data_IF_155342406929
#
_entry.id   IF_155342406929
#
_cell.length_a   1.000
_cell.length_b   1.000
_cell.length_c   1.000
_cell.angle_alpha   90.00
_cell.angle_beta   90.00
_cell.angle_gamma   90.00
#
_symmetry.space_group_name_H-M   'P 1'
#
loop_
_entity.id
_entity.type
_entity.pdbx_description
1 polymer ?
#
# COMPACT_ATOMS: atom_id res chain seq x y z
N UNK A 1 0.64 -25.64 -16.44
CA UNK A 1 0.63 -25.42 -17.84
C UNK A 1 1.22 -25.19 -19.39
N UNK A 2 0.90 -25.97 -20.23
CA UNK A 2 1.36 -25.01 -21.19
C UNK A 2 0.20 -24.92 -22.32
N UNK A 3 0.87 -23.83 -22.95
CA UNK A 3 -0.64 -23.68 -23.94
C UNK A 3 0.39 -23.01 -25.65
N UNK A 4 0.00 -24.00 -26.41
CA UNK A 4 0.62 -24.17 -27.53
C UNK A 4 0.05 -23.29 -28.91
N UNK A 5 0.25 -22.68 -29.72
CA UNK A 5 -0.65 -22.24 -31.18
C UNK A 5 0.52 -22.46 -31.98
N UNK A 6 0.23 -23.46 -33.24
CA UNK A 6 1.26 -24.46 -33.82
C UNK A 6 2.48 -24.88 -33.39
N UNK A 7 3.85 -24.44 -33.45
CA UNK A 7 5.17 -24.38 -33.14
C UNK A 7 5.26 -23.42 -32.35
N UNK A 8 4.79 -22.29 -31.76
CA UNK A 8 5.06 -21.04 -30.66
C UNK A 8 4.40 -21.43 -29.43
N UNK A 9 5.51 -21.99 -28.50
CA UNK A 9 4.80 -21.26 -27.19
C UNK A 9 4.09 -20.11 -26.55
N UNK A 10 3.02 -20.30 -26.32
CA UNK A 10 2.68 -18.90 -25.56
C UNK A 10 2.74 -18.77 -24.21
N UNK A 11 2.30 -19.65 -23.39
CA UNK A 11 2.02 -19.71 -21.95
C UNK A 11 2.73 -21.34 -21.46
N UNK A 12 4.09 -21.45 -20.78
CA UNK A 12 4.13 -22.43 -20.05
C UNK A 12 5.05 -21.88 -18.91
N UNK A 13 4.26 -23.23 -17.84
CA UNK A 13 4.95 -23.32 -16.60
C UNK A 13 4.17 -23.70 -15.68
N UNK A 14 4.76 -23.72 -14.45
CA UNK A 14 3.95 -24.10 -13.05
C UNK A 14 2.38 -23.21 -13.02
N UNK A 15 1.95 -23.85 -12.01
CA UNK A 15 0.45 -23.03 -11.76
C UNK A 15 0.58 -22.57 -10.27
N UNK A 16 -0.02 -21.65 -10.06
CA UNK A 16 0.16 -21.39 -8.56
C UNK A 16 -0.11 -22.06 -7.29
N UNK A 17 -1.45 -22.58 -8.08
CA UNK A 17 -2.50 -23.59 -7.49
C UNK A 17 -2.82 -24.20 -8.43
N UNK A 18 -3.62 -25.71 -7.52
CA UNK A 18 -4.48 -26.64 -8.16
C UNK A 18 -5.54 -26.10 -9.22
N UNK A 19 -5.53 -26.81 -10.62
CA UNK A 19 -6.55 -26.50 -11.44
C UNK A 19 -7.47 -28.23 -11.52
N UNK A 20 -8.97 -28.27 -11.40
CA UNK A 20 -9.59 -29.51 -12.38
C UNK A 20 -9.50 -29.07 -13.58
N UNK A 21 -8.75 -29.96 -13.92
CA UNK A 21 -8.55 -31.07 -15.32
C UNK A 21 -9.34 -31.25 -16.01
N UNK A 22 -10.54 -31.83 -15.09
CA UNK A 22 -11.92 -32.34 -15.91
C UNK A 22 -12.36 -31.45 -16.19
N UNK A 23 -12.89 -29.59 -15.64
CA UNK A 23 -13.43 -28.70 -15.59
C UNK A 23 -12.42 -28.05 -17.09
N UNK A 24 -11.78 -27.99 -17.43
CA UNK A 24 -10.59 -26.73 -18.13
C UNK A 24 -11.03 -27.23 -19.30
N UNK A 25 -11.32 -26.00 -19.90
CA UNK A 25 -11.88 -25.71 -21.25
C UNK A 25 -11.21 -24.76 -22.11
N UNK A 26 -11.33 -24.72 -23.57
CA UNK A 26 -10.25 -24.32 -24.04
C UNK A 26 -11.73 -24.35 -25.57
N UNK A 27 -11.36 -22.45 -26.02
CA UNK A 27 -12.27 -22.55 -27.62
C UNK A 27 -11.33 -21.59 -28.11
N UNK A 28 -10.75 -21.50 -29.77
CA UNK A 28 -10.50 -21.12 -30.69
C UNK A 28 -11.47 -20.32 -31.32
N UNK A 29 -11.24 -18.84 -31.43
CA UNK A 29 -11.74 -17.97 -32.01
C UNK A 29 -10.91 -17.74 -33.39
N UNK A 30 -10.96 -16.66 -34.47
CA UNK A 30 -10.45 -16.50 -35.48
C UNK A 30 -9.13 -15.38 -35.30
N UNK A 31 -9.19 -15.29 -33.80
CA UNK A 31 -8.23 -13.80 -34.06
C UNK A 31 -7.87 -14.00 -31.82
N UNK A 32 -8.27 -15.31 -31.86
CA UNK A 32 -8.40 -15.07 -29.87
C UNK A 32 -8.40 -16.63 -30.04
N UNK A 33 -7.36 -16.94 -28.79
CA UNK A 33 -7.75 -18.27 -28.06
C UNK A 33 -8.46 -18.26 -26.63
N UNK A 34 -8.96 -18.09 -26.42
CA UNK A 34 -9.51 -18.74 -24.85
C UNK A 34 -9.61 -19.71 -24.02
N UNK A 35 -8.75 -19.63 -23.02
CA UNK A 35 -9.06 -20.97 -21.74
C UNK A 35 -9.63 -20.81 -20.88
N UNK A 36 -10.35 -21.57 -19.99
CA UNK A 36 -11.17 -21.49 -19.22
C UNK A 36 -10.62 -22.09 -17.98
N UNK A 37 -10.08 -22.28 -16.60
CA UNK A 37 -9.55 -22.89 -16.12
C UNK A 37 -10.23 -22.70 -14.77
N UNK A 38 -10.45 -23.98 -14.00
CA UNK A 38 -11.31 -23.86 -12.68
C UNK A 38 -10.63 -24.21 -11.71
N UNK A 39 -10.63 -23.68 -10.66
CA UNK A 39 -9.70 -23.80 -9.66
C UNK A 39 -9.79 -25.13 -9.37
N UNK A 40 -9.17 -25.57 -8.10
CA UNK A 40 -9.59 -26.93 -7.49
C UNK A 40 -10.23 -26.57 -5.77
N UNK A 41 -9.63 -25.32 -5.61
CA UNK A 41 -9.91 -25.35 -4.51
C UNK A 41 -10.35 -23.84 -4.27
N UNK A 42 -11.32 -23.74 -3.17
CA UNK A 42 -12.18 -22.08 -3.55
C UNK A 42 -11.77 -21.31 -2.30
N UNK A 43 -11.47 -20.28 -2.29
CA UNK A 43 -11.26 -18.83 -1.71
C UNK A 43 -9.51 -18.41 -1.84
N UNK A 44 -8.96 -19.10 -2.73
CA UNK A 44 -7.60 -19.00 -2.88
C UNK A 44 -7.45 -18.16 -4.08
N UNK A 45 -7.17 -16.47 -3.83
CA UNK A 45 -6.50 -15.35 -4.48
C UNK A 45 -5.28 -16.05 -5.28
N UNK A 46 -5.72 -16.42 -6.57
CA UNK A 46 -4.50 -16.32 -7.60
C UNK A 46 -3.26 -14.76 -7.86
N UNK A 47 -2.72 -14.39 -6.99
CA UNK A 47 -2.02 -13.16 -7.28
C UNK A 47 -1.27 -12.93 -9.11
N UNK A 48 -0.98 -14.46 -9.25
CA UNK A 48 -0.34 -14.94 -10.48
C UNK A 48 -1.03 -16.36 -11.21
N UNK A 49 -0.88 -16.44 -12.67
CA UNK A 49 -1.85 -17.57 -13.20
C UNK A 49 -0.22 -18.28 -12.98
N UNK A 50 0.75 -18.35 -13.40
CA UNK A 50 1.82 -19.22 -14.06
C UNK A 50 2.86 -18.59 -12.96
N UNK A 51 3.59 -19.16 -12.03
CA UNK A 51 4.32 -18.92 -11.14
C UNK A 51 5.50 -17.88 -11.71
N UNK A 52 6.38 -16.88 -11.51
CA UNK A 52 6.89 -16.04 -12.00
C UNK A 52 6.61 -15.92 -13.49
N UNK A 53 5.58 -15.57 -14.07
CA UNK A 53 5.11 -14.98 -15.23
C UNK A 53 4.49 -14.02 -15.16
N UNK A 54 5.06 -12.54 -15.50
CA UNK A 54 4.35 -11.57 -15.48
C UNK A 54 3.81 -10.92 -16.69
N UNK A 55 3.97 -11.56 -17.67
CA UNK A 55 3.13 -11.17 -18.79
C UNK A 55 1.59 -11.65 -18.72
N UNK A 56 0.89 -10.11 -19.16
CA UNK A 56 -0.27 -10.03 -19.52
C UNK A 56 -0.98 -8.78 -18.47
N UNK A 57 -2.10 -9.40 -18.28
CA UNK A 57 -3.27 -8.27 -17.79
C UNK A 57 -4.02 -9.02 -16.96
N UNK A 58 -4.63 -8.49 -15.25
CA UNK A 58 -5.67 -9.28 -14.83
C UNK A 58 -6.76 -8.52 -15.18
N UNK A 59 -8.29 -9.35 -15.23
CA UNK A 59 -9.47 -8.09 -15.91
C UNK A 59 -10.32 -8.99 -14.72
N UNK A 60 -10.70 -8.12 -14.08
CA UNK A 60 -11.92 -9.06 -13.04
C UNK A 60 -12.82 -8.51 -13.46
N UNK A 61 -13.96 -9.34 -13.68
CA UNK A 61 -15.55 -9.06 -14.19
C UNK A 61 -15.79 -8.15 -13.86
N UNK A 62 -16.63 -6.89 -14.01
CA UNK A 62 -17.18 -5.80 -13.47
C UNK A 62 -18.60 -6.47 -12.22
N UNK A 63 -19.00 -7.67 -12.53
CA UNK A 63 -20.13 -7.96 -11.77
C UNK A 63 -19.39 -8.46 -10.60
N UNK A 64 -17.84 -9.19 -10.67
CA UNK A 64 -17.45 -9.71 -9.32
C UNK A 64 -17.16 -8.52 -8.38
N UNK A 65 -16.65 -7.90 -8.98
CA UNK A 65 -16.22 -5.92 -8.54
C UNK A 65 -17.37 -5.60 -8.24
N UNK A 66 -18.07 -5.69 -8.52
CA UNK A 66 -19.76 -5.34 -7.66
C UNK A 66 -19.89 -5.76 -6.76
N UNK A 67 -20.26 -7.26 -6.89
CA UNK A 67 -20.49 -7.99 -6.04
C UNK A 67 -19.45 -7.89 -4.29
N UNK A 68 -18.42 -7.60 -5.02
CA UNK A 68 -17.33 -7.51 -3.70
C UNK A 68 -17.26 -6.25 -3.14
N UNK A 69 -17.59 -5.16 -4.10
CA UNK A 69 -17.87 -3.81 -3.42
C UNK A 69 -19.31 -4.08 -2.59
N UNK A 70 -20.19 -4.72 -3.33
CA UNK A 70 -21.70 -4.32 -2.24
C UNK A 70 -21.27 -5.25 -0.85
N UNK A 71 -20.62 -6.34 -1.08
CA UNK A 71 -20.20 -6.93 0.56
C UNK A 71 -19.43 -6.43 1.38
N UNK A 72 -18.63 -5.12 0.89
CA UNK A 72 -17.13 -4.65 1.19
C UNK A 72 -17.95 -2.94 1.27
N UNK A 73 -19.30 -2.72 0.87
CA UNK A 73 -19.66 -0.97 1.25
C UNK A 73 -20.18 -0.55 2.57
N UNK A 74 -19.91 -1.71 3.47
CA UNK A 74 -19.89 -1.46 4.55
C UNK A 74 -18.84 -0.56 5.27
N UNK A 75 -17.21 -0.97 4.86
CA UNK A 75 -15.63 -0.60 5.25
C UNK A 75 -15.67 0.41 4.05
N UNK A 76 -16.43 0.71 3.20
CA UNK A 76 -16.19 2.35 2.37
C UNK A 76 -16.58 3.13 3.17
N UNK A 77 -15.68 4.64 3.06
CA UNK A 77 -16.25 5.86 3.09
C UNK A 77 -17.57 6.33 2.90
N UNK A 78 -18.04 5.80 2.29
CA UNK A 78 -19.61 6.13 1.73
C UNK A 78 -20.41 6.16 2.63
N UNK A 79 -20.23 5.62 3.95
CA UNK A 79 -21.10 5.25 5.25
C UNK A 79 -19.99 6.33 6.40
N UNK A 80 -19.91 7.53 6.83
CA UNK A 80 -20.08 7.71 7.37
C UNK A 80 -20.83 6.77 8.55
N UNK A 81 -20.06 7.13 9.59
CA UNK A 81 -20.95 6.56 11.38
C UNK A 81 -21.61 7.53 11.82
N UNK A 82 -22.49 7.90 11.83
CA UNK A 82 -22.98 9.23 11.97
C UNK A 82 -23.01 8.84 13.74
N UNK A 83 -22.60 9.59 14.13
CA UNK A 83 -22.52 10.02 15.58
C UNK A 83 -22.02 9.17 16.58
N UNK A 84 -20.91 8.56 16.91
CA UNK A 84 -20.62 7.83 18.56
C UNK A 84 -21.23 8.74 19.63
N UNK A 85 -22.32 8.01 19.83
CA UNK A 85 -22.94 8.67 21.03
C UNK A 85 -22.53 8.13 22.67
N UNK A 86 -21.72 8.81 22.94
CA UNK A 86 -21.30 8.67 24.91
C UNK A 86 -20.77 6.91 24.60
N UNK A 87 -19.41 7.05 24.69
CA UNK A 87 -18.72 6.31 25.54
C UNK A 87 -18.02 4.91 25.72
N UNK A 88 -18.73 4.03 24.96
CA UNK A 88 -17.97 2.75 24.36
C UNK A 88 -17.77 2.28 22.50
N UNK A 89 -16.17 2.00 22.55
CA UNK A 89 -16.07 1.87 21.38
C UNK A 89 -16.62 0.33 21.70
N UNK A 90 -17.43 0.02 20.11
CA UNK A 90 -17.54 -1.30 20.02
C UNK A 90 -16.89 -2.50 20.48
N UNK A 91 -17.28 -3.36 21.53
CA UNK A 91 -15.85 -4.60 21.16
C UNK A 91 -16.11 -5.67 20.75
N UNK A 92 -14.75 -5.45 19.65
CA UNK A 92 -14.45 -6.07 19.15
C UNK A 92 -14.29 -7.31 18.97
N UNK A 93 -15.03 -8.25 18.39
CA UNK A 93 -14.71 -9.52 18.42
C UNK A 93 -13.45 -10.21 17.94
N UNK A 94 -12.88 -10.62 18.65
CA UNK A 94 -11.43 -11.58 18.34
C UNK A 94 -11.39 -12.15 17.11
N UNK A 95 -12.49 -12.82 16.75
CA UNK A 95 -12.62 -13.67 15.17
C UNK A 95 -12.86 -12.36 14.02
N UNK A 96 -12.69 -11.20 14.35
CA UNK A 96 -12.67 -10.04 13.12
C UNK A 96 -11.36 -9.77 12.58
N UNK A 97 -10.81 -9.45 13.45
CA UNK A 97 -8.94 -9.63 13.55
C UNK A 97 -8.75 -10.04 12.28
N UNK A 98 -8.03 -8.70 11.18
CA UNK A 98 -7.47 -9.57 10.01
C UNK A 98 -6.17 -9.66 10.49
N UNK A 99 -5.08 -10.21 9.59
CA UNK A 99 -3.95 -10.19 9.60
C UNK A 99 -2.94 -8.78 9.56
N UNK A 100 -3.83 -8.05 9.39
CA UNK A 100 -3.39 -6.23 9.98
C UNK A 100 -3.33 -5.99 11.28
N UNK A 101 -4.71 -6.80 11.87
CA UNK A 101 -4.64 -5.85 13.02
C UNK A 101 -3.93 -6.51 14.40
N UNK A 102 -3.68 -7.72 13.83
CA UNK A 102 -2.36 -8.00 15.02
C UNK A 102 -0.67 -7.43 15.13
N UNK A 103 -0.99 -7.09 16.41
CA UNK A 103 0.21 -6.27 16.91
C UNK A 103 1.42 -7.04 16.03
N UNK A 104 2.29 -6.16 15.26
CA UNK A 104 3.67 -7.13 15.17
C UNK A 104 4.54 -7.80 16.42
N UNK A 105 4.94 -9.00 16.10
CA UNK A 105 5.44 -9.98 17.37
C UNK A 105 6.79 -9.20 17.71
N UNK A 106 7.35 -8.37 16.68
CA UNK A 106 8.46 -7.74 16.96
C UNK A 106 7.78 -6.10 17.26
N UNK A 107 8.39 -5.78 18.84
CA UNK A 107 8.58 -4.54 19.81
C UNK A 107 9.18 -3.76 19.13
N UNK A 108 8.64 -2.67 18.70
CA UNK A 108 10.29 -1.69 17.89
C UNK A 108 9.89 -0.36 19.04
N UNK A 109 11.30 0.13 19.11
CA UNK A 109 12.09 0.54 19.85
C UNK A 109 12.36 1.74 19.52
N UNK A 110 12.71 3.05 19.43
CA UNK A 110 13.24 4.00 18.88
C UNK A 110 14.51 4.62 20.16
N UNK A 111 15.37 4.50 19.77
CA UNK A 111 17.03 5.10 20.64
C UNK A 111 17.36 5.44 20.12
N UNK A 112 17.97 6.88 21.42
CA UNK A 112 19.00 8.15 20.92
C UNK A 112 20.47 7.91 21.05
N UNK A 113 21.69 7.43 20.50
CA UNK A 113 22.78 7.44 20.55
C UNK A 113 23.65 8.37 20.96
N UNK A 114 24.21 9.09 21.22
CA UNK A 114 25.33 9.75 22.23
C UNK A 114 26.19 9.11 20.96
N UNK A 115 26.86 9.97 19.89
CA UNK A 115 27.90 9.73 18.96
C UNK A 115 29.29 9.84 19.52
N UNK A 116 29.65 9.83 20.50
CA UNK A 116 31.06 9.84 20.83
C UNK A 116 31.31 8.80 21.86
N UNK A 117 30.18 8.34 23.18
CA UNK A 117 30.43 7.43 23.67
C UNK A 117 29.30 5.95 23.65
N UNK A 118 28.75 6.33 21.91
CA UNK A 118 27.46 5.09 21.71
C UNK A 118 27.00 5.23 22.93
N UNK A 119 26.71 5.57 23.85
CA UNK A 119 25.31 5.49 25.26
C UNK A 119 24.36 5.79 24.91
N UNK A 120 23.38 4.50 24.86
CA UNK A 120 21.74 5.44 25.06
C UNK A 120 21.67 6.75 25.51
N UNK A 121 21.10 7.58 25.05
CA UNK A 121 20.92 8.80 25.96
C UNK A 121 19.13 8.61 25.98
N UNK A 122 18.41 8.31 25.68
CA UNK A 122 16.83 8.03 25.38
C UNK A 122 16.48 6.66 24.65
N UNK A 123 14.96 6.39 25.24
CA UNK A 123 14.32 5.30 24.12
C UNK A 123 12.94 5.54 24.09
N UNK A 124 12.84 5.54 23.18
CA UNK A 124 10.81 5.25 23.45
C UNK A 124 10.20 4.22 22.96
N UNK A 125 9.70 3.11 23.54
CA UNK A 125 8.84 2.44 23.02
C UNK A 125 7.42 2.48 22.11
N UNK A 126 7.61 1.86 20.70
CA UNK A 126 6.23 2.03 19.75
C UNK A 126 5.26 1.51 20.27
N UNK A 127 5.27 0.61 21.36
CA UNK A 127 4.18 -0.16 22.14
C UNK A 127 3.29 -1.11 20.64
N UNK A 128 3.75 -1.80 19.83
CA UNK A 128 3.22 -2.74 18.61
C UNK A 128 3.17 -1.67 17.57
N UNK A 129 3.22 -0.45 17.98
CA UNK A 129 2.97 0.64 16.28
C UNK A 129 4.25 0.09 15.59
N UNK A 130 3.47 -0.07 14.56
CA UNK A 130 4.56 -0.56 13.17
C UNK A 130 5.57 0.54 12.66
N UNK A 131 6.95 0.38 12.61
CA UNK A 131 7.73 1.56 11.74
C UNK A 131 7.69 1.35 10.72
N UNK A 132 7.02 2.49 9.70
CA UNK A 132 6.19 2.43 8.17
C UNK A 132 7.85 3.13 7.53
N UNK A 133 8.48 4.34 7.75
CA UNK A 133 9.10 5.45 6.86
C UNK A 133 9.62 6.16 7.66
N UNK A 134 11.19 6.59 7.32
CA UNK A 134 11.41 7.98 7.74
C UNK A 134 10.87 8.89 6.92
N UNK A 135 10.58 10.05 6.84
CA UNK A 135 10.69 11.50 6.13
C UNK A 135 11.50 12.47 6.62
N UNK A 136 11.99 12.79 5.51
CA UNK A 136 13.16 14.20 5.52
C UNK A 136 12.09 15.40 5.04
N UNK A 137 11.92 16.11 6.64
CA UNK A 137 11.39 17.12 6.31
C UNK A 137 12.08 18.63 5.45
N UNK A 138 13.03 18.60 5.97
CA UNK A 138 14.61 19.44 5.68
C UNK A 138 15.75 19.23 6.08
N UNK A 139 16.47 19.62 5.85
CA UNK A 139 18.44 18.72 5.09
C UNK A 139 18.70 19.49 6.75
N UNK A 140 18.73 20.05 7.44
CA UNK A 140 19.05 20.38 8.58
C UNK A 140 18.59 19.65 10.36
N UNK A 141 18.24 18.60 9.94
CA UNK A 141 17.03 18.44 11.39
C UNK A 141 17.26 16.80 10.91
N UNK A 142 17.12 15.93 12.10
CA UNK A 142 17.22 14.18 11.45
C UNK A 142 15.47 14.30 11.39
N UNK A 143 15.41 12.81 10.32
CA UNK A 143 14.03 12.36 9.37
C UNK A 143 13.08 12.45 10.66
N UNK A 144 11.74 13.16 10.25
CA UNK A 144 10.83 13.01 11.05
C UNK A 144 10.11 10.82 10.96
N UNK A 145 9.80 10.43 11.93
CA UNK A 145 9.28 8.91 12.06
C UNK A 145 7.62 9.10 11.63
N UNK A 146 7.45 8.11 11.13
CA UNK A 146 5.95 7.68 10.39
C UNK A 146 6.13 6.21 10.97
N UNK A 147 5.05 6.09 11.57
CA UNK A 147 4.72 5.13 12.50
C UNK A 147 2.96 4.57 11.92
N UNK A 148 2.41 3.36 11.83
CA UNK A 148 1.32 3.09 12.00
C UNK A 148 0.83 3.45 13.43
N UNK A 149 -0.46 4.32 13.06
CA UNK A 149 -1.20 3.92 14.28
C UNK A 149 -2.49 3.55 13.11
N UNK A 150 -3.56 2.81 13.94
CA UNK A 150 -4.24 2.03 13.57
C UNK A 150 -4.55 1.71 11.41
N UNK A 151 -5.11 2.43 11.23
CA UNK A 151 -5.45 2.48 9.47
C UNK A 151 -4.67 3.15 8.99
N UNK A 152 -3.83 4.95 10.06
CA UNK A 152 -3.32 5.52 9.44
C UNK A 152 -1.71 5.28 9.45
N UNK A 153 -1.10 6.38 8.89
CA UNK A 153 0.81 6.66 9.40
C UNK A 153 0.56 7.34 9.79
N UNK A 154 1.40 7.92 11.23
CA UNK A 154 1.54 9.29 11.48
C UNK A 154 2.99 9.88 11.84
N UNK A 155 2.97 11.27 11.11
CA UNK A 155 4.35 11.61 11.15
C UNK A 155 4.86 12.02 12.32
N UNK A 156 5.68 11.74 13.18
CA UNK A 156 6.57 12.22 14.43
C UNK A 156 7.82 12.97 14.19
N UNK A 157 7.78 14.69 14.96
CA UNK A 157 9.03 14.76 14.14
C UNK A 157 10.06 14.76 15.59
N UNK A 158 10.73 14.44 16.01
CA UNK A 158 11.72 13.93 17.07
C UNK A 158 12.71 15.43 17.19
N UNK A 159 12.20 16.06 18.22
CA UNK A 159 12.89 17.54 18.45
C UNK A 159 13.94 17.12 19.83
N UNK A 160 14.84 17.96 19.45
CA UNK A 160 16.45 18.00 19.95
C UNK A 160 15.90 18.50 21.70
N UNK A 161 16.38 17.22 21.93
CA UNK A 161 15.77 17.28 23.80
C UNK A 161 16.70 18.32 24.88
N UNK A 162 15.89 19.04 25.32
CA UNK A 162 16.55 19.66 26.67
C UNK A 162 17.59 19.20 27.59
N UNK A 163 18.36 19.76 28.23
CA UNK A 163 19.66 19.17 28.65
C UNK A 163 19.24 17.99 29.72
N UNK A 164 18.30 17.79 30.20
CA UNK A 164 17.35 16.77 31.45
C UNK A 164 16.29 16.57 31.33
N UNK A 165 15.59 15.84 29.94
CA UNK A 165 13.88 15.79 30.02
C UNK A 165 13.71 14.70 29.07
N UNK A 166 12.36 14.27 29.16
CA UNK A 166 12.14 13.71 28.36
C UNK A 166 12.42 13.78 26.46
N UNK A 167 12.30 12.62 25.81
CA UNK A 167 13.00 12.73 24.40
C UNK A 167 11.37 13.44 24.06
N UNK A 168 11.64 14.80 23.44
CA UNK A 168 10.31 15.56 22.93
C UNK A 168 9.90 15.15 21.31
N UNK A 169 8.73 15.07 21.39
CA UNK A 169 7.87 14.36 20.20
C UNK A 169 6.93 14.82 19.76
N UNK A 170 6.60 15.65 18.68
CA UNK A 170 5.71 16.37 17.80
C UNK A 170 4.72 15.81 16.36
N UNK A 171 3.94 15.35 16.73
CA UNK A 171 2.79 14.83 15.77
C UNK A 171 2.48 16.21 14.73
N UNK A 172 2.89 15.78 13.53
CA UNK A 172 3.33 17.04 12.12
C UNK A 172 2.41 16.74 11.23
N UNK A 173 1.56 15.09 11.42
CA UNK A 173 1.02 14.78 10.47
C UNK A 173 0.78 13.59 9.68
N UNK A 174 -0.70 13.11 9.24
CA UNK A 174 -1.39 12.12 9.18
C UNK A 174 -1.14 11.32 7.92
N UNK A 175 -0.91 10.63 7.45
CA UNK A 175 -1.39 10.10 5.92
C UNK A 175 -1.91 9.04 6.38
N UNK A 176 -4.07 9.25 5.62
CA UNK A 176 -4.87 8.76 6.29
C UNK A 176 -4.78 7.38 4.70
N UNK A 177 -5.48 6.31 5.70
CA UNK A 177 -5.33 4.70 5.69
C UNK A 177 -3.81 4.51 4.73
N UNK A 178 -2.86 5.33 4.93
CA UNK A 178 -1.26 4.57 5.13
C UNK A 178 -1.43 3.42 5.62
N UNK A 179 -1.62 3.16 6.79
CA UNK A 179 -1.42 1.85 7.27
C UNK A 179 -1.86 0.75 6.54
N UNK A 180 -3.42 0.90 6.37
CA UNK A 180 -3.90 -0.17 5.54
C UNK A 180 -3.24 -0.30 3.87
N UNK A 181 -2.89 0.82 3.66
CA UNK A 181 -2.52 0.34 2.42
C UNK A 181 -0.74 -0.09 2.04
N UNK A 182 0.00 0.32 2.81
CA UNK A 182 1.02 -0.48 3.07
C UNK A 182 1.10 -1.93 3.59
N UNK A 183 0.13 -2.32 4.48
CA UNK A 183 -0.03 -3.77 4.46
C UNK A 183 -0.51 -4.48 3.24
N UNK A 184 -1.42 -4.03 2.79
CA UNK A 184 -1.46 -4.73 1.42
C UNK A 184 -0.45 -4.85 0.56
N UNK A 185 0.40 -3.43 0.49
CA UNK A 185 1.11 -3.95 -0.44
C UNK A 185 2.50 -4.90 0.39
N UNK A 186 2.16 -6.54 -0.18
CA UNK A 186 3.39 -7.30 0.24
C UNK A 186 5.07 -6.92 -0.42
N UNK A 187 4.61 -6.81 -1.69
CA UNK A 187 6.10 -6.58 -2.74
C UNK A 187 6.65 -5.17 -2.24
N UNK A 188 6.09 -3.96 -1.55
CA UNK A 188 6.57 -2.84 -1.57
C UNK A 188 7.79 -3.06 -0.93
N UNK A 189 9.26 -2.30 -1.51
CA UNK A 189 10.79 -1.73 -1.45
C UNK A 189 10.86 -0.97 -1.06
N UNK A 190 10.21 0.58 -1.60
CA UNK A 190 10.73 1.33 -0.76
C UNK A 190 9.11 2.04 -0.56
N UNK A 191 9.54 2.85 1.00
CA UNK A 191 7.92 3.85 1.31
C UNK A 191 8.97 5.20 1.76
N UNK A 192 8.67 5.96 1.09
CA UNK A 192 9.05 7.75 0.91
C UNK A 192 7.75 8.45 1.02
N UNK A 193 8.33 9.73 1.23
CA UNK A 193 7.17 10.80 1.51
C UNK A 193 7.76 11.89 0.62
N UNK A 194 6.56 12.88 0.54
CA UNK A 194 7.38 14.57 0.15
C UNK A 194 7.78 15.17 1.79
N UNK A 195 8.85 16.05 1.38
CA UNK A 195 9.20 16.86 2.59
C UNK A 195 8.34 17.20 3.04
N UNK A 196 7.04 18.40 2.26
CA UNK A 196 5.76 18.67 2.99
C UNK A 196 4.95 17.79 3.37
N UNK A 197 4.88 16.87 3.19
CA UNK A 197 3.91 15.78 3.74
C UNK A 197 2.55 15.86 2.59
N UNK A 198 2.51 16.18 1.57
CA UNK A 198 1.60 16.51 0.76
C UNK A 198 1.13 14.86 -0.03
N UNK A 199 2.18 14.19 -0.11
CA UNK A 199 2.18 13.27 -0.80
C UNK A 199 2.89 11.56 0.20
N UNK A 200 3.00 10.58 -0.31
CA UNK A 200 3.21 9.26 0.16
C UNK A 200 3.39 8.57 -1.41
N UNK A 201 4.55 8.08 -1.17
CA UNK A 201 4.87 6.61 -2.28
C UNK A 201 5.35 5.67 -1.87
N UNK A 202 4.66 4.41 -2.67
CA UNK A 202 5.47 2.94 -2.17
C UNK A 202 5.60 2.37 -3.79
N UNK A 203 6.70 1.96 -3.86
CA UNK A 203 7.80 1.20 -4.72
C UNK A 203 7.54 0.00 -4.55
N UNK A 204 6.92 -0.71 -5.48
CA UNK A 204 7.48 -2.22 -5.50
C UNK A 204 8.54 -2.73 -5.91
N UNK A 205 8.66 -3.87 -6.24
CA UNK A 205 10.10 -4.45 -6.58
C UNK A 205 10.87 -4.41 -7.96
N UNK A 206 9.11 -4.48 -8.75
CA UNK A 206 9.18 -4.62 -9.93
C UNK A 206 8.40 -3.50 -10.73
N UNK A 207 8.49 -2.38 -11.25
CA UNK A 207 7.53 -1.88 -12.35
C UNK A 207 6.58 -0.24 -11.68
N UNK A 208 6.14 -1.08 -10.60
CA UNK A 208 4.87 -0.34 -9.74
C UNK A 208 5.41 0.87 -8.81
N UNK A 209 5.31 2.09 -9.22
CA UNK A 209 4.87 3.06 -8.19
C UNK A 209 3.68 3.91 -7.45
N UNK A 210 3.16 3.11 -6.89
CA UNK A 210 2.03 4.16 -6.16
C UNK A 210 2.11 5.27 -5.63
N UNK A 211 1.65 6.19 -5.61
CA UNK A 211 1.72 7.99 -5.24
C UNK A 211 0.25 8.05 -5.03
N UNK A 212 0.07 8.46 -3.60
CA UNK A 212 -0.90 8.79 -2.85
C UNK A 212 -0.57 10.58 -2.20
N UNK A 213 -1.32 11.42 -2.39
CA UNK A 213 -1.91 12.84 -2.37
C UNK A 213 -2.35 12.68 -1.68
N UNK A 214 -2.26 13.92 -0.66
CA UNK A 214 -3.33 13.95 0.56
C UNK A 214 -4.52 14.82 -0.45
N UNK A 215 -5.84 14.15 0.72
CA UNK A 215 -6.95 15.35 0.33
C UNK A 215 -7.09 16.30 -0.43
N UNK A 216 -6.78 16.64 -1.94
CA UNK A 216 -7.43 18.23 -2.32
C UNK A 216 -8.20 18.79 -2.73
N UNK A 217 -8.85 20.17 -2.65
CA UNK A 217 -9.92 20.59 -2.69
C UNK A 217 -10.18 20.16 -4.28
N UNK A 218 -11.11 19.68 -4.35
CA UNK A 218 -11.86 19.97 -5.87
C UNK A 218 -11.84 20.88 -6.73
N UNK A 219 -11.00 21.36 -8.38
CA UNK A 219 -11.64 22.65 -8.81
C UNK A 219 -13.24 22.48 -9.43
N UNK A 220 -14.52 21.89 -8.88
CA UNK A 220 -15.16 21.69 -9.69
C UNK A 220 -15.95 20.79 -8.64
N UNK A 221 -17.27 20.52 -9.14
CA UNK A 221 -18.27 19.99 -8.02
C UNK A 221 -18.44 18.87 -8.69
N UNK A 222 -17.36 18.28 -7.80
CA UNK A 222 -18.10 16.52 -7.42
C UNK A 222 -18.75 16.02 -6.74
N UNK A 223 -20.09 15.42 -7.22
CA UNK A 223 -21.06 14.82 -6.05
C UNK A 223 -20.73 13.77 -6.45
N UNK A 224 -20.84 12.72 -5.29
CA UNK A 224 -21.21 11.81 -4.78
C UNK A 224 -22.50 10.98 -5.85
N UNK A 225 -22.46 9.98 -6.75
CA UNK A 225 -23.67 9.81 -7.53
C UNK A 225 -24.13 8.82 -7.08
N UNK A 226 -24.02 8.24 -5.40
CA UNK A 226 -25.32 7.30 -5.04
C UNK A 226 -25.75 8.97 -4.05
N UNK A 227 -25.20 9.64 -3.44
CA UNK A 227 -26.08 10.03 -2.21
C UNK A 227 -26.25 12.17 -2.54
N UNK A 228 -25.58 12.07 -4.22
CA UNK A 228 -25.94 13.64 -4.25
C UNK A 228 -25.33 14.47 -3.63
N UNK A 229 -24.02 14.06 -2.55
CA UNK A 229 -23.44 15.01 -2.01
C UNK A 229 -22.67 15.84 -2.32
N UNK A 230 -22.12 16.99 -2.53
CA UNK A 230 -20.88 17.61 -2.80
C UNK A 230 -19.60 16.63 -2.00
N UNK A 231 -18.75 16.18 -2.78
CA UNK A 231 -17.81 16.12 -1.90
C UNK A 231 -16.75 17.21 -2.17
N UNK A 232 -15.97 17.46 -1.62
CA UNK A 232 -15.50 18.84 -1.00
C UNK A 232 -14.10 18.68 -1.22
N UNK A 233 -13.45 17.36 -0.89
CA UNK A 233 -12.05 16.86 -1.50
C UNK A 233 -12.08 15.46 -1.78
N UNK A 234 -10.67 15.25 -2.52
CA UNK A 234 -10.60 14.11 -2.69
C UNK A 234 -9.50 13.55 -3.08
N UNK A 235 -8.93 12.56 -2.14
CA UNK A 235 -7.54 11.52 -1.99
C UNK A 235 -7.60 11.00 -3.86
N UNK A 236 -6.14 11.84 -3.95
CA UNK A 236 -5.75 10.85 -5.33
C UNK A 236 -4.91 9.95 -5.13
N UNK A 237 -4.93 8.77 -5.45
CA UNK A 237 -3.94 7.82 -6.14
C UNK A 237 -3.52 7.63 -7.59
N UNK A 238 -2.01 7.80 -7.65
CA UNK A 238 -1.57 7.49 -8.99
C UNK A 238 -0.76 6.19 -9.15
N UNK A 239 -1.26 5.77 -10.28
CA UNK A 239 -0.18 4.37 -10.54
C UNK A 239 0.85 4.97 -12.17
N UNK A 240 2.14 4.74 -11.30
CA UNK A 240 3.34 4.82 -12.40
C UNK A 240 3.84 3.61 -12.75
N UNK A 241 3.52 3.47 -13.97
CA UNK A 241 4.01 2.00 -14.48
C UNK A 241 5.61 2.60 -14.91
N UNK A 242 6.73 2.11 -14.74
CA UNK A 242 8.05 1.86 -15.02
C UNK A 242 8.14 0.98 -16.55
N UNK A 243 8.67 1.81 -17.65
CA UNK A 243 8.62 1.30 -19.10
C UNK A 243 9.64 0.32 -18.78
N UNK A 244 10.50 -0.14 -18.03
CA UNK A 244 11.11 -1.35 -17.84
C UNK A 244 11.05 -2.07 -16.37
N UNK A 245 11.16 -3.97 -16.26
CA UNK A 245 10.69 -4.26 -15.09
C UNK A 245 12.15 -4.24 -14.60
N UNK A 246 13.18 -3.73 -14.78
CA UNK A 246 14.26 -3.27 -14.26
C UNK A 246 14.06 -3.52 -12.73
N UNK A 247 15.32 -4.11 -11.97
CA UNK A 247 14.65 -3.67 -10.58
C UNK A 247 15.33 -2.59 -9.96
N UNK A 248 14.47 -1.93 -9.01
CA UNK A 248 15.04 -0.50 -8.08
C UNK A 248 15.73 -0.83 -7.37
N UNK A 249 16.52 0.16 -7.70
CA UNK A 249 18.02 0.50 -6.76
C UNK A 249 17.85 1.24 -5.73
N UNK A 250 16.96 2.95 -5.89
CA UNK A 250 16.25 3.71 -5.17
C UNK A 250 15.54 4.26 -5.29
N UNK A 251 14.65 5.52 -4.56
CA UNK A 251 13.98 5.99 -4.86
C UNK A 251 13.73 6.89 -3.42
N UNK A 252 13.42 8.67 -4.20
CA UNK A 252 13.73 9.94 -3.79
C UNK A 252 12.31 10.73 -3.95
N UNK A 253 11.38 10.95 -3.00
CA UNK A 253 10.65 12.34 -2.98
C UNK A 253 10.71 13.82 -2.82
N UNK A 254 10.78 14.37 -3.73
CA UNK A 254 10.74 15.90 -3.52
C UNK A 254 9.42 16.56 -3.43
N UNK A 255 9.09 17.81 -2.84
CA UNK A 255 7.94 18.64 -2.58
C UNK A 255 7.46 18.59 -4.62
N UNK A 256 8.06 18.34 -5.44
CA UNK A 256 8.31 18.58 -6.83
C UNK A 256 8.28 17.42 -8.00
N UNK A 257 9.02 16.83 -7.17
CA UNK A 257 9.80 15.48 -8.14
C UNK A 257 9.74 14.40 -7.68
N UNK A 258 9.28 13.38 -8.28
CA UNK A 258 9.62 11.85 -7.87
C UNK A 258 10.97 10.89 -8.48
N UNK A 259 11.93 10.67 -7.61
CA UNK A 259 13.11 10.41 -8.61
C UNK A 259 12.83 8.45 -8.35
N UNK A 260 13.06 7.60 -9.47
CA UNK A 260 13.74 6.54 -9.26
C UNK A 260 14.29 5.93 -10.22
N UNK A 261 15.32 5.49 -9.31
CA UNK A 261 16.41 4.59 -9.99
C UNK A 261 16.05 3.36 -10.39
N UNK A 262 16.79 2.83 -11.64
CA UNK A 262 16.83 1.29 -11.35
C UNK A 262 18.09 1.13 -11.89
N UNK A 263 18.48 -0.27 -13.11
CA UNK A 263 19.34 -0.48 -13.09
C UNK A 263 20.16 0.39 -14.50
N UNK A 264 19.08 0.45 -15.62
CA UNK A 264 19.51 0.74 -16.32
C UNK A 264 18.76 2.65 -17.00
N UNK A 265 18.32 2.61 -15.32
CA UNK A 265 17.48 4.18 -16.41
C UNK A 265 17.68 5.13 -14.66
N UNK A 266 17.08 6.11 -14.74
CA UNK A 266 16.63 7.33 -13.76
C UNK A 266 15.24 8.09 -14.24
N UNK A 267 14.12 7.79 -13.35
CA UNK A 267 12.74 8.48 -13.98
C UNK A 267 12.79 9.93 -13.22
N UNK A 268 12.28 10.36 -13.34
CA UNK A 268 11.85 11.36 -12.37
C UNK A 268 10.29 12.34 -13.18
N UNK A 269 9.68 11.88 -12.09
CA UNK A 269 7.69 12.28 -12.37
C UNK A 269 7.43 13.69 -11.61
#
# INVERSE_FOLDING_TARGET
LTIRCGQQVIVSGSLTHAVDQSLTTWTLQPDRLEVTLTKQDTGSMWPELVTGDTRGQQLLDPAVVEDVHNRLSHLCSDNEVQEAGDGFAPTFNLDQLEDCDTAPEDSWSLVRLEAETHSITHQISLAGHQWLMAVCEAADRPPSVCVRHDVDGCVWRLEPPPASADWPCQHVGTFFALGYVAASKQQKKFMLAAPDLSYAVICEASSHVFVYRKSSAVGGELRNRKTAAKVPTVAKQQLINLESPSPLLGACATNSYLFILTVDTLYSS
#
